data_IF_248179942861
#
_entry.id   IF_248179942861
#
_cell.length_a   1.000
_cell.length_b   1.000
_cell.length_c   1.000
_cell.angle_alpha   90.00
_cell.angle_beta   90.00
_cell.angle_gamma   90.00
#
_symmetry.space_group_name_H-M   'P 1'
#
loop_
_entity.id
_entity.type
_entity.pdbx_description
1 polymer ?
#
# COMPACT_ATOMS: atom_id res chain seq x y z
N UNK A 1 4.21 33.44 9.38
CA UNK A 1 4.42 32.32 10.30
C UNK A 1 2.57 31.69 10.12
N UNK A 2 1.72 32.18 9.70
CA UNK A 2 0.32 32.14 9.47
C UNK A 2 0.23 30.91 8.83
N UNK A 3 1.36 31.01 7.07
CA UNK A 3 1.25 30.53 5.82
C UNK A 3 1.62 29.01 6.67
N UNK A 4 2.45 28.42 7.34
CA UNK A 4 2.71 27.21 7.38
C UNK A 4 1.61 26.41 8.62
N UNK A 5 0.51 26.96 9.23
CA UNK A 5 -0.33 26.12 10.13
C UNK A 5 -1.27 26.10 8.61
N UNK A 6 -1.84 26.06 7.52
CA UNK A 6 -2.76 25.92 7.12
C UNK A 6 -2.80 24.56 6.18
N UNK A 7 -0.94 24.03 5.98
CA UNK A 7 -0.78 23.10 4.88
C UNK A 7 -0.58 21.87 5.56
N UNK A 8 -0.68 21.82 7.24
CA UNK A 8 -0.18 20.46 8.07
C UNK A 8 -1.99 19.97 7.74
N UNK A 9 -3.22 20.61 8.20
CA UNK A 9 -4.34 20.04 8.56
C UNK A 9 -4.81 19.76 7.09
N UNK A 10 -5.04 20.96 5.92
CA UNK A 10 -5.72 20.62 4.78
C UNK A 10 -5.20 18.87 4.52
N UNK A 11 -3.87 18.80 4.27
CA UNK A 11 -3.54 17.77 3.27
C UNK A 11 -3.63 16.50 4.83
N UNK A 12 -3.41 16.73 5.84
CA UNK A 12 -3.99 15.40 6.51
C UNK A 12 -5.14 15.40 6.75
N UNK A 13 -6.39 15.95 5.95
CA UNK A 13 -7.74 15.68 5.68
C UNK A 13 -8.08 14.97 4.34
N UNK A 14 -6.68 15.63 3.43
CA UNK A 14 -7.24 15.48 2.05
C UNK A 14 -6.58 14.01 1.94
N UNK A 15 -5.16 13.32 2.83
CA UNK A 15 -5.05 11.93 2.71
C UNK A 15 -6.12 11.07 3.64
N UNK A 16 -6.31 11.39 4.64
CA UNK A 16 -7.46 10.48 5.66
C UNK A 16 -8.64 10.35 4.46
N UNK A 17 -9.24 11.42 4.01
CA UNK A 17 -10.76 11.29 2.70
C UNK A 17 -9.75 10.27 1.95
N UNK A 18 -8.63 10.49 1.28
CA UNK A 18 -8.01 9.34 0.29
C UNK A 18 -7.75 7.96 0.87
N UNK A 19 -7.48 7.70 2.02
CA UNK A 19 -7.61 6.41 2.36
C UNK A 19 -9.06 5.91 2.72
N UNK A 20 -9.75 6.80 2.89
CA UNK A 20 -11.13 6.08 3.68
C UNK A 20 -12.22 5.95 2.30
N UNK A 21 -11.87 6.56 1.38
CA UNK A 21 -12.54 6.40 -0.12
C UNK A 21 -11.76 5.32 -0.71
N UNK A 22 -10.29 4.31 -0.33
CA UNK A 22 -9.60 3.55 -1.35
C UNK A 22 -9.59 4.12 -2.39
N UNK A 23 -8.68 5.41 -2.76
CA UNK A 23 -8.43 5.98 -4.25
C UNK A 23 -7.23 5.15 -4.72
N UNK A 24 -5.83 4.86 -3.99
CA UNK A 24 -5.14 4.12 -4.64
C UNK A 24 -5.40 2.42 -4.62
N UNK A 25 -5.90 1.99 -4.22
CA UNK A 25 -6.41 0.60 -4.75
C UNK A 25 -7.22 0.70 -5.57
N UNK A 26 -8.32 1.64 -5.91
CA UNK A 26 -9.22 1.95 -7.10
C UNK A 26 -7.90 1.94 -8.03
N UNK A 27 -7.34 2.81 -7.88
CA UNK A 27 -6.46 3.52 -9.04
C UNK A 27 -5.66 2.14 -9.37
N UNK A 28 -5.26 1.35 -8.81
CA UNK A 28 -3.81 -0.03 -9.03
C UNK A 28 -4.89 -1.00 -9.65
N UNK A 29 -6.33 -1.27 -9.36
CA UNK A 29 -7.20 -1.97 -9.93
C UNK A 29 -7.83 -1.71 -11.14
N UNK A 30 -7.61 -0.21 -11.27
CA UNK A 30 -8.18 0.04 -12.89
C UNK A 30 -7.17 0.43 -13.66
N UNK A 31 -5.60 0.06 -13.09
CA UNK A 31 -4.57 0.12 -13.85
C UNK A 31 -3.67 -1.20 -13.81
N UNK A 32 -4.15 -2.43 -13.38
CA UNK A 32 -3.16 -3.82 -13.22
C UNK A 32 -4.58 -4.47 -13.39
N UNK A 33 -3.85 -5.73 -13.68
CA UNK A 33 -4.76 -7.16 -13.83
C UNK A 33 -4.82 -7.39 -12.29
N UNK A 34 -6.41 -7.97 -11.92
CA UNK A 34 -7.11 -8.33 -10.70
C UNK A 34 -5.98 -9.23 -9.97
N UNK A 35 -5.02 -10.33 -10.59
CA UNK A 35 -4.46 -11.32 -10.63
C UNK A 35 -3.12 -11.13 -9.61
N UNK A 36 -2.78 -9.60 -9.84
CA UNK A 36 -1.27 -9.22 -9.23
C UNK A 36 -1.47 -8.14 -8.38
N UNK A 37 -2.83 -7.82 -8.37
CA UNK A 37 -3.08 -6.97 -7.03
C UNK A 37 -3.39 -7.39 -5.82
N UNK A 38 -2.66 -7.09 -4.58
CA UNK A 38 -2.74 -7.62 -3.27
C UNK A 38 -2.81 -6.32 -2.13
N UNK A 39 -4.40 -6.18 -1.44
CA UNK A 39 -4.15 -5.49 -0.24
C UNK A 39 -3.71 -5.98 0.24
N UNK A 40 -2.88 -4.73 1.48
CA UNK A 40 -2.17 -5.53 3.01
C UNK A 40 -2.67 -4.78 3.62
N UNK A 41 -3.62 -4.91 4.99
CA UNK A 41 -3.90 -4.51 6.06
C UNK A 41 -2.72 -4.31 6.79
N UNK A 42 -2.56 -3.05 7.53
CA UNK A 42 -1.17 -2.30 8.25
C UNK A 42 -1.53 -1.37 9.45
N UNK A 43 -2.12 -1.87 10.04
CA UNK A 43 -2.71 -1.06 10.99
C UNK A 43 -1.40 -1.40 12.67
N UNK A 44 -1.21 -2.12 12.79
CA UNK A 44 -0.44 -2.84 13.24
C UNK A 44 0.98 -3.18 13.25
N UNK A 45 2.06 -3.37 14.24
CA UNK A 45 4.29 -3.57 14.25
C UNK A 45 3.23 -5.36 13.63
N UNK A 46 2.90 -5.49 14.32
CA UNK A 46 2.58 -7.49 13.74
C UNK A 46 2.12 -7.41 12.66
N UNK A 47 1.00 -6.60 11.90
CA UNK A 47 0.72 -6.69 11.04
C UNK A 47 1.86 -5.99 10.06
N UNK A 48 2.52 -5.06 10.41
CA UNK A 48 3.85 -5.16 9.51
C UNK A 48 4.93 -6.12 9.27
N UNK A 49 5.29 -6.43 10.46
CA UNK A 49 6.01 -7.89 10.36
C UNK A 49 6.07 -8.71 9.40
N UNK A 50 4.93 -9.11 9.53
CA UNK A 50 3.82 -10.10 8.85
C UNK A 50 3.69 -9.99 6.99
N UNK A 51 3.35 -8.37 7.05
CA UNK A 51 3.44 -7.98 5.26
C UNK A 51 4.77 -8.32 4.77
N UNK A 52 5.93 -7.45 5.48
CA UNK A 52 7.38 -7.64 4.96
C UNK A 52 7.73 -9.39 4.36
N UNK A 53 7.31 -10.37 5.80
CA UNK A 53 7.28 -11.67 5.46
C UNK A 53 6.89 -11.72 4.16
N UNK A 54 5.62 -11.81 4.27
CA UNK A 54 4.45 -12.29 2.77
C UNK A 54 5.30 -11.67 1.41
N UNK A 55 5.25 -10.59 1.51
CA UNK A 55 6.31 -9.87 0.67
C UNK A 55 7.83 -10.81 0.09
N UNK A 56 8.70 -10.75 0.74
CA UNK A 56 9.25 -11.37 1.00
C UNK A 56 9.56 -12.83 0.22
N UNK A 57 8.74 -14.14 1.07
CA UNK A 57 8.06 -15.21 0.26
C UNK A 57 7.32 -14.88 -1.03
N UNK A 58 6.89 -14.46 -1.08
CA UNK A 58 6.00 -13.71 -2.68
C UNK A 58 7.52 -13.45 -3.69
N UNK A 59 8.18 -12.46 -3.39
CA UNK A 59 9.49 -12.95 -4.52
C UNK A 59 10.42 -14.14 -4.64
N UNK A 60 10.35 -15.12 -3.50
CA UNK A 60 11.28 -15.97 -3.20
C UNK A 60 10.52 -16.83 -4.23
N UNK A 61 9.35 -17.25 -4.15
CA UNK A 61 8.45 -17.92 -4.63
C UNK A 61 8.33 -17.51 -6.63
N UNK A 62 8.18 -16.30 -6.74
CA UNK A 62 8.16 -15.91 -7.92
C UNK A 62 9.76 -15.90 -8.78
N UNK A 63 10.68 -15.66 -8.23
CA UNK A 63 12.71 -16.14 -8.52
C UNK A 63 12.41 -17.81 -8.82
N UNK A 64 11.77 -18.50 -7.67
CA UNK A 64 11.77 -20.21 -8.42
C UNK A 64 10.83 -19.93 -9.48
N UNK A 65 9.37 -20.14 -10.04
CA UNK A 65 8.78 -19.91 -11.08
C UNK A 65 9.28 -19.64 -12.08
N UNK A 66 10.28 -18.39 -12.18
CA UNK A 66 10.53 -17.92 -13.29
C UNK A 66 12.11 -17.38 -13.60
N UNK A 67 12.82 -18.29 -12.38
CA UNK A 67 14.18 -17.93 -12.67
C UNK A 67 15.07 -19.63 -12.41
N UNK A 68 13.74 -20.24 -11.88
CA UNK A 68 14.47 -21.71 -11.12
C UNK A 68 15.65 -21.99 -10.78
N UNK A 69 15.74 -20.76 -9.61
CA UNK A 69 16.99 -20.74 -8.39
C UNK A 69 16.22 -20.73 -7.44
#
# INVERSE_FOLDING_TARGET
MEGMMANGGKKLEDNIQCEIFEILLQEAQDSYKPEIIKELQNNTEEQLASNVQTIVEWIERWREENLGL
#
